data_IF_721687163963
#
_entry.id   IF_721687163963
#
_cell.length_a   1.000
_cell.length_b   1.000
_cell.length_c   1.000
_cell.angle_alpha   90.00
_cell.angle_beta   90.00
_cell.angle_gamma   90.00
#
_symmetry.space_group_name_H-M   'P 1'
#
loop_
_entity.id
_entity.type
_entity.pdbx_description
1 polymer ?
#
# COMPACT_ATOMS: atom_id res chain seq x y z
N UNK A 1 31.35 15.85 -2.77
CA UNK A 1 30.79 15.90 -2.15
C UNK A 1 29.33 15.37 -3.07
N UNK A 2 29.28 13.49 -2.68
CA UNK A 2 28.16 12.50 -2.91
C UNK A 2 26.70 12.42 -2.66
N UNK A 3 26.09 13.46 -3.84
CA UNK A 3 24.48 13.53 -3.17
C UNK A 3 24.15 12.03 -3.64
N UNK A 4 23.17 11.53 -2.07
CA UNK A 4 22.80 10.30 -2.33
C UNK A 4 21.80 10.37 -3.34
N UNK A 5 21.31 9.43 -4.38
CA UNK A 5 20.38 9.49 -5.39
C UNK A 5 19.11 8.97 -4.83
N UNK A 6 19.32 8.31 -3.42
CA UNK A 6 18.31 7.64 -2.65
C UNK A 6 17.79 7.44 -1.37
N UNK A 7 17.42 9.07 -1.63
CA UNK A 7 16.62 9.64 -0.37
C UNK A 7 15.43 9.17 -0.35
N UNK A 8 14.81 8.53 0.96
CA UNK A 8 12.83 8.38 1.38
C UNK A 8 12.30 10.12 0.65
N UNK A 9 12.96 10.48 0.85
CA UNK A 9 11.89 11.81 0.65
C UNK A 9 12.08 12.46 -0.43
N UNK A 10 13.15 12.01 -1.75
CA UNK A 10 13.03 12.07 -2.90
C UNK A 10 11.84 11.26 -3.53
N UNK A 11 12.04 9.49 -3.24
CA UNK A 11 11.02 9.06 -3.85
C UNK A 11 9.74 9.49 -3.18
N UNK A 12 9.31 9.60 -1.85
CA UNK A 12 8.20 10.59 -1.50
C UNK A 12 7.60 11.64 -3.03
N UNK A 13 8.59 12.48 -2.79
CA UNK A 13 8.21 13.52 -3.27
C UNK A 13 7.80 13.42 -5.25
N UNK A 14 9.09 12.23 -5.61
CA UNK A 14 8.58 11.68 -6.80
C UNK A 14 7.14 10.98 -6.77
N UNK A 15 6.62 10.44 -6.14
CA UNK A 15 5.52 9.65 -5.99
C UNK A 15 4.46 10.45 -6.41
N UNK A 16 4.51 11.57 -5.06
CA UNK A 16 3.17 12.52 -5.41
C UNK A 16 3.30 13.52 -6.72
N UNK A 17 4.04 13.73 -6.99
CA UNK A 17 4.10 14.49 -8.66
C UNK A 17 4.31 13.80 -9.76
N UNK A 18 4.30 12.56 -9.79
CA UNK A 18 3.81 11.93 -11.00
C UNK A 18 2.35 11.49 -11.26
N UNK A 19 2.49 11.57 -12.67
CA UNK A 19 0.61 10.96 -13.39
C UNK A 19 -0.08 9.81 -12.64
N UNK A 20 1.15 8.99 -11.66
CA UNK A 20 0.61 7.70 -11.07
C UNK A 20 -0.20 8.33 -9.68
N UNK A 21 -0.32 9.40 -9.45
CA UNK A 21 -1.22 10.68 -8.04
C UNK A 21 -2.47 10.43 -8.60
N UNK A 22 -2.84 10.00 -9.31
CA UNK A 22 -4.32 10.02 -10.16
C UNK A 22 -4.56 8.00 -9.55
N UNK A 23 -4.39 8.36 -8.36
CA UNK A 23 -3.98 6.48 -7.78
C UNK A 23 -5.67 6.44 -7.50
N UNK A 24 -5.76 4.99 -8.31
CA UNK A 24 -7.46 4.67 -8.03
C UNK A 24 -7.20 4.70 -6.60
N UNK A 25 -8.67 4.76 -5.95
CA UNK A 25 -9.21 4.91 -5.03
C UNK A 25 -8.88 3.81 -3.65
N UNK A 26 -8.15 2.53 -4.50
CA UNK A 26 -7.50 1.30 -3.57
C UNK A 26 -6.12 1.96 -3.44
N UNK A 27 -5.50 2.64 -3.43
CA UNK A 27 -4.10 3.31 -3.00
C UNK A 27 -4.34 4.19 -1.90
N UNK A 28 -5.47 4.76 -1.68
CA UNK A 28 -5.80 4.97 -0.70
C UNK A 28 -6.11 4.46 0.75
N UNK A 29 -6.66 3.27 0.18
CA UNK A 29 -6.88 2.16 0.82
C UNK A 29 -5.28 1.68 1.86
N UNK A 30 -4.79 1.25 0.25
CA UNK A 30 -3.13 0.89 0.92
C UNK A 30 -2.67 1.95 1.79
N UNK A 31 -2.26 3.07 1.20
CA UNK A 31 -2.12 3.70 2.72
C UNK A 31 -2.38 4.02 3.96
N UNK A 32 -3.95 3.92 4.09
CA UNK A 32 -4.42 3.40 5.39
C UNK A 32 -4.00 2.53 5.65
N UNK A 33 -4.00 0.96 5.75
CA UNK A 33 -3.64 -0.04 5.95
C UNK A 33 -1.74 0.23 6.27
N UNK A 34 -0.76 0.71 5.32
CA UNK A 34 0.49 0.80 5.53
C UNK A 34 0.62 1.68 6.73
N UNK A 35 -0.05 2.81 7.25
CA UNK A 35 -0.27 3.58 8.05
C UNK A 35 -0.41 3.16 9.80
N UNK A 36 -1.79 2.61 9.44
CA UNK A 36 -2.06 1.31 10.50
C UNK A 36 -0.80 0.44 11.17
N UNK A 37 -0.52 -0.29 10.18
CA UNK A 37 0.99 -1.17 10.58
C UNK A 37 2.24 -0.55 11.18
N UNK A 38 2.43 0.93 10.38
CA UNK A 38 3.60 1.72 11.01
C UNK A 38 3.24 1.84 12.46
N UNK A 39 1.97 2.85 12.47
CA UNK A 39 1.45 3.37 13.78
C UNK A 39 1.92 1.78 15.00
N UNK A 40 1.56 0.73 14.64
CA UNK A 40 1.30 -0.57 15.54
C UNK A 40 2.58 -1.18 15.66
N UNK A 41 3.98 -0.38 14.79
CA UNK A 41 5.39 -0.77 15.10
C UNK A 41 5.69 -2.14 13.56
N UNK A 42 4.49 -2.18 13.43
CA UNK A 42 4.67 -3.61 12.15
C UNK A 42 5.77 -3.22 10.99
N UNK A 43 6.44 -3.75 10.78
CA UNK A 43 6.90 -3.72 9.13
C UNK A 43 5.77 -4.07 8.09
N UNK A 44 6.09 -2.73 7.15
CA UNK A 44 5.62 -2.94 5.94
C UNK A 44 6.00 -3.42 5.07
N UNK A 45 6.17 -4.81 4.77
CA UNK A 45 6.20 -5.56 3.87
C UNK A 45 5.43 -6.20 3.44
N UNK A 46 5.75 -6.94 1.86
CA UNK A 46 4.30 -7.04 0.95
C UNK A 46 3.30 -8.41 1.94
N UNK A 47 4.40 -9.96 2.53
CA UNK A 47 3.71 -10.71 2.91
C UNK A 47 3.21 -9.71 4.46
N UNK A 48 3.36 -9.02 4.99
CA UNK A 48 2.30 -8.25 5.90
C UNK A 48 1.56 -7.74 5.43
N UNK A 49 1.54 -6.85 4.54
CA UNK A 49 0.44 -6.08 3.80
C UNK A 49 -0.39 -6.72 3.57
N UNK A 50 -0.10 -8.35 2.56
CA UNK A 50 -0.93 -8.68 1.96
C UNK A 50 -2.20 -9.58 3.18
N UNK A 51 -1.27 -10.06 4.12
CA UNK A 51 -1.85 -10.61 5.67
C UNK A 51 -2.84 -9.58 6.37
N UNK A 52 -2.67 -8.67 6.40
CA UNK A 52 -3.72 -7.70 6.91
C UNK A 52 -4.55 -7.19 5.77
N UNK A 53 -4.62 -7.49 4.87
CA UNK A 53 -5.65 -6.92 3.92
C UNK A 53 -6.66 -8.53 3.93
N UNK A 54 -6.11 -9.37 4.28
CA UNK A 54 -6.82 -10.91 4.15
C UNK A 54 -7.57 -10.83 5.61
N UNK A 55 -6.80 -10.43 6.65
CA UNK A 55 -7.73 -9.76 8.25
C UNK A 55 -8.40 -8.99 8.23
N UNK A 56 -8.54 -8.42 6.93
CA UNK A 56 -10.12 -6.95 7.19
C UNK A 56 -10.80 -7.55 6.14
N UNK A 57 -10.77 -8.49 5.42
CA UNK A 57 -11.44 -9.19 4.29
C UNK A 57 -12.38 -10.45 4.92
N UNK A 58 -11.99 -10.76 6.43
CA UNK A 58 -12.35 -12.00 6.86
C UNK A 58 -13.65 -10.99 8.28
N UNK A 59 -13.67 -9.52 8.23
CA UNK A 59 -13.95 -8.66 9.26
C UNK A 59 -14.95 -8.21 8.57
N UNK A 60 -14.81 -7.16 7.22
CA UNK A 60 -15.59 -6.64 6.96
C UNK A 60 -16.64 -6.89 6.50
N UNK A 61 -18.17 -5.83 7.31
CA UNK A 61 -19.61 -6.41 6.75
C UNK A 61 -19.72 -5.49 5.55
N UNK A 62 -19.42 -4.36 5.16
CA UNK A 62 -19.64 -3.36 3.83
C UNK A 62 -19.36 -3.99 2.28
N UNK A 63 -20.18 -4.51 1.82
CA UNK A 63 -19.71 -5.66 0.32
C UNK A 63 -18.99 -4.03 -0.21
N UNK A 64 -18.86 -3.22 -0.32
CA UNK A 64 -18.88 -2.17 -1.05
C UNK A 64 -17.27 -1.84 -0.87
N UNK A 65 -16.79 -1.61 0.57
CA UNK A 65 -15.43 -2.21 0.94
C UNK A 65 -14.73 -3.32 0.90
N UNK A 66 -15.67 -5.02 1.14
CA UNK A 66 -15.27 -6.19 0.93
C UNK A 66 -14.91 -5.80 -0.37
N UNK A 67 -15.06 -5.32 -1.77
CA UNK A 67 -14.65 -5.11 -2.88
C UNK A 67 -13.75 -4.27 -3.50
N UNK A 68 -13.27 -3.22 -2.37
CA UNK A 68 -11.96 -2.96 -2.96
C UNK A 68 -10.96 -3.16 -2.16
N UNK A 69 -11.17 -4.10 -1.19
CA UNK A 69 -10.35 -5.24 -0.16
C UNK A 69 -9.44 -6.39 -1.35
N UNK A 70 -11.03 -6.77 -1.91
CA UNK A 70 -10.39 -7.60 -2.87
C UNK A 70 -9.55 -6.75 -4.40
N UNK A 71 -9.97 -5.91 -4.65
CA UNK A 71 -9.51 -5.25 -5.74
C UNK A 71 -7.88 -4.96 -5.11
N UNK A 72 -7.65 -4.69 -4.29
CA UNK A 72 -6.30 -4.03 -3.92
C UNK A 72 -5.48 -5.59 -3.31
N UNK A 73 -6.06 -6.53 -3.13
CA UNK A 73 -5.58 -7.56 -3.02
C UNK A 73 -5.41 -8.40 -4.07
N UNK A 74 -5.97 -8.38 -5.41
CA UNK A 74 -5.48 -9.03 -6.80
C UNK A 74 -4.40 -7.77 -7.09
N UNK A 75 -4.45 -6.76 -6.79
CA UNK A 75 -2.99 -5.90 -7.47
C UNK A 75 -1.69 -6.00 -6.61
N UNK A 76 -1.77 -6.39 -5.25
CA UNK A 76 -0.71 -6.84 -4.46
C UNK A 76 -0.34 -8.36 -4.62
N UNK A 77 -0.96 -9.12 -5.27
CA UNK A 77 -0.55 -11.01 -5.67
C UNK A 77 -0.16 -10.55 -7.08
N UNK A 78 -0.35 -9.42 -7.99
CA UNK A 78 0.03 -9.51 -9.32
C UNK A 78 1.11 -8.33 -9.35
N UNK A 79 1.41 -7.38 -8.53
CA UNK A 79 2.54 -7.25 -8.35
C UNK A 79 3.86 -8.10 -8.51
N UNK A 80 4.97 -7.15 -9.38
CA UNK A 80 6.32 -8.52 -9.62
C UNK A 80 6.99 -8.61 -8.56
N UNK A 81 7.71 -9.29 -8.00
CA UNK A 81 8.30 -9.26 -6.93
C UNK A 81 9.43 -8.00 -6.84
N UNK A 82 9.73 -7.21 -6.15
CA UNK A 82 10.49 -6.06 -5.87
C UNK A 82 11.34 -6.54 -5.65
N UNK A 83 12.72 -6.66 -6.76
CA UNK A 83 13.49 -7.35 -6.98
C UNK A 83 14.86 -5.92 -6.24
#
# INVERSE_FOLDING_TARGET
MRVQPNSASRAITDYFNGPNWRTPPESDLLAVIMREMMEAGQPATNKAIIARVIEKLEVEGDETQLQRYRTLLAQLIDAPPRA
#
